data_IF_885229809200
#
_entry.id   IF_885229809200
#
_cell.length_a   1.000
_cell.length_b   1.000
_cell.length_c   1.000
_cell.angle_alpha   90.00
_cell.angle_beta   90.00
_cell.angle_gamma   90.00
#
_symmetry.space_group_name_H-M   'P 1'
#
loop_
_entity.id
_entity.type
_entity.pdbx_description
1 polymer ?
#
# COMPACT_ATOMS: atom_id res chain seq x y z
N UNK A 1 34.62 -3.30 -11.23
CA UNK A 1 33.57 -2.01 -11.43
C UNK A 1 33.02 -2.80 -10.07
N UNK A 2 33.23 -2.20 -9.10
CA UNK A 2 32.66 -2.86 -7.68
C UNK A 2 31.50 -2.31 -7.65
N UNK A 3 30.46 -2.48 -7.80
CA UNK A 3 28.75 -2.34 -7.33
C UNK A 3 28.67 -2.77 -6.15
N UNK A 4 29.12 -2.27 -5.30
CA UNK A 4 28.87 -1.83 -3.45
C UNK A 4 27.25 -1.61 -3.49
N UNK A 5 27.06 -2.86 -3.24
CA UNK A 5 25.27 -2.75 -3.18
C UNK A 5 25.49 -1.75 -1.98
N UNK A 6 24.72 -0.52 -1.98
CA UNK A 6 23.72 0.17 -0.67
C UNK A 6 23.17 -0.64 -0.31
N UNK A 7 23.41 -0.69 1.09
CA UNK A 7 22.16 -1.25 1.72
C UNK A 7 20.60 -0.44 1.65
N UNK A 8 19.43 -0.64 1.21
CA UNK A 8 18.57 -0.11 0.98
C UNK A 8 18.33 0.29 2.89
N UNK A 9 18.33 1.90 2.35
CA UNK A 9 18.08 2.50 4.07
C UNK A 9 16.56 2.18 4.67
N UNK A 10 15.99 1.24 5.46
CA UNK A 10 15.07 0.74 6.14
C UNK A 10 14.05 2.01 6.67
N UNK A 11 14.73 3.01 6.30
CA UNK A 11 13.64 4.25 5.98
C UNK A 11 13.18 5.17 5.01
N UNK A 12 14.35 4.73 3.63
CA UNK A 12 13.48 5.11 1.99
C UNK A 12 11.68 4.57 1.83
N UNK A 13 11.01 5.25 1.13
CA UNK A 13 9.94 5.34 0.99
C UNK A 13 10.12 4.81 -0.61
N UNK A 14 10.53 5.19 -1.29
CA UNK A 14 10.83 4.46 -2.61
C UNK A 14 12.20 4.40 -2.84
N UNK A 15 12.85 3.38 -3.34
CA UNK A 15 13.94 2.73 -3.76
C UNK A 15 14.16 3.44 -5.16
N UNK A 16 14.73 4.78 -5.04
CA UNK A 16 14.90 5.31 -6.11
C UNK A 16 15.49 4.83 -7.36
N UNK A 17 16.85 4.26 -6.54
CA UNK A 17 18.17 3.64 -8.13
C UNK A 17 17.28 2.40 -8.84
N UNK A 18 16.36 1.39 -7.65
CA UNK A 18 16.44 0.17 -7.91
C UNK A 18 14.74 0.53 -9.47
N UNK A 19 14.08 1.55 -8.98
CA UNK A 19 12.44 2.27 -9.85
C UNK A 19 13.23 2.65 -10.85
N UNK A 20 13.80 3.15 -10.71
CA UNK A 20 15.21 4.12 -12.14
C UNK A 20 15.74 2.96 -13.06
N UNK A 21 15.93 1.95 -12.64
CA UNK A 21 16.54 0.82 -13.21
C UNK A 21 15.64 -0.07 -13.80
N UNK A 22 14.50 0.05 -13.31
CA UNK A 22 13.00 -0.72 -13.79
C UNK A 22 12.06 0.41 -15.06
N UNK A 23 12.61 1.32 -14.75
CA UNK A 23 12.42 2.48 -16.51
C UNK A 23 13.75 2.48 -16.90
N UNK A 24 14.67 1.27 -17.25
CA UNK A 24 15.88 1.77 -18.15
C UNK A 24 16.17 3.20 -17.67
N UNK A 25 16.29 3.84 -17.31
CA UNK A 25 16.97 5.47 -16.81
C UNK A 25 15.98 6.69 -17.52
N UNK A 26 14.95 6.11 -17.75
CA UNK A 26 13.79 6.96 -18.24
C UNK A 26 13.16 7.43 -16.86
N UNK A 27 13.84 8.83 -16.26
CA UNK A 27 13.24 9.50 -15.21
C UNK A 27 11.69 10.20 -15.40
N UNK A 28 11.07 10.74 -17.08
CA UNK A 28 9.88 10.92 -16.86
C UNK A 28 8.71 9.78 -16.79
N UNK A 29 9.15 8.62 -17.48
CA UNK A 29 8.65 7.40 -17.69
C UNK A 29 8.01 7.15 -16.23
N UNK A 30 9.56 6.94 -15.22
CA UNK A 30 8.90 6.90 -14.07
C UNK A 30 8.16 7.88 -13.08
N UNK A 31 8.32 9.40 -13.25
CA UNK A 31 7.36 10.42 -13.14
C UNK A 31 6.33 9.87 -13.48
N UNK A 32 5.85 9.85 -14.41
CA UNK A 32 4.24 9.14 -14.66
C UNK A 32 4.01 7.90 -14.17
N UNK A 33 5.00 6.95 -13.85
CA UNK A 33 4.02 5.70 -13.12
C UNK A 33 3.72 6.12 -11.64
N UNK A 34 4.93 6.67 -11.27
CA UNK A 34 4.82 6.94 -9.64
C UNK A 34 3.57 8.27 -9.34
N UNK A 35 3.10 8.60 -10.41
CA UNK A 35 1.53 9.57 -10.29
C UNK A 35 0.21 8.82 -10.46
N UNK A 36 0.51 7.78 -11.42
CA UNK A 36 -0.57 6.68 -11.58
C UNK A 36 -0.46 5.89 -10.19
N UNK A 37 0.29 5.54 -9.65
CA UNK A 37 0.28 5.03 -8.32
C UNK A 37 -0.13 5.52 -7.34
N UNK A 38 0.14 7.17 -6.97
CA UNK A 38 -0.41 7.89 -6.38
C UNK A 38 -1.58 7.69 -6.52
N UNK A 39 -2.46 8.17 -7.70
CA UNK A 39 -3.72 8.36 -7.64
C UNK A 39 -4.69 6.45 -7.60
N UNK A 40 -4.15 5.75 -7.89
CA UNK A 40 -4.63 3.87 -7.95
C UNK A 40 -4.52 3.98 -5.80
N UNK A 41 -3.76 4.29 -5.28
CA UNK A 41 -3.20 4.49 -4.06
C UNK A 41 -4.55 4.96 -3.42
N UNK A 42 -4.66 5.78 -3.50
CA UNK A 42 -5.99 6.82 -2.76
C UNK A 42 -6.94 6.52 -3.13
N UNK A 43 -6.99 5.78 -4.47
CA UNK A 43 -8.36 5.49 -4.49
C UNK A 43 -8.69 4.69 -3.67
N UNK A 44 -7.91 3.20 -3.50
CA UNK A 44 -7.72 1.80 -2.87
C UNK A 44 -7.96 2.16 -1.70
N UNK A 45 -7.04 3.03 -0.95
CA UNK A 45 -7.33 3.82 0.22
C UNK A 45 -8.50 4.35 0.74
N UNK A 46 -9.05 4.93 -0.17
CA UNK A 46 -10.54 5.30 0.69
C UNK A 46 -11.61 3.97 0.27
N UNK A 47 -11.51 3.38 -0.32
CA UNK A 47 -12.07 2.10 -0.56
C UNK A 47 -12.04 1.32 0.73
N UNK A 48 -10.88 0.66 1.25
CA UNK A 48 -10.45 0.38 2.30
C UNK A 48 -11.06 0.73 3.90
N UNK A 49 -10.51 1.89 3.85
CA UNK A 49 -11.43 3.42 4.57
C UNK A 49 -13.13 3.39 4.88
N UNK A 50 -13.53 2.97 3.69
CA UNK A 50 -14.89 3.00 3.71
C UNK A 50 -15.40 1.37 4.53
N UNK A 51 -14.85 0.34 4.14
CA UNK A 51 -14.90 -0.53 4.08
C UNK A 51 -14.59 -0.88 5.61
N UNK A 52 -13.76 -0.21 6.29
CA UNK A 52 -13.35 -0.43 7.71
C UNK A 52 -14.61 -0.02 8.50
N UNK A 53 -14.61 1.56 7.84
CA UNK A 53 -15.59 2.31 8.74
C UNK A 53 -17.17 2.13 8.62
N UNK A 54 -17.57 0.51 7.74
CA UNK A 54 -18.66 -0.09 8.02
C UNK A 54 -18.80 -1.52 8.65
N UNK A 55 -17.86 -1.48 9.40
CA UNK A 55 -17.48 -2.87 10.18
C UNK A 55 -18.28 -2.71 11.38
N UNK A 56 -19.07 -3.41 12.09
CA UNK A 56 -19.88 -3.76 13.31
C UNK A 56 -19.40 -5.11 13.69
N UNK A 57 -19.11 -5.20 15.52
CA UNK A 57 -18.57 -6.44 15.85
C UNK A 57 -19.74 -7.76 15.70
N UNK A 58 -21.04 -6.99 15.21
CA UNK A 58 -21.86 -8.32 14.67
C UNK A 58 -22.00 -8.60 13.71
N UNK A 59 -21.64 -8.02 12.82
CA UNK A 59 -21.79 -8.51 11.42
C UNK A 59 -20.60 -9.73 10.80
N UNK A 60 -21.23 -10.29 10.04
CA UNK A 60 -20.18 -11.67 9.46
C UNK A 60 -19.14 -10.32 8.10
N UNK A 61 -17.94 -9.95 8.38
CA UNK A 61 -17.13 -9.35 7.55
C UNK A 61 -17.51 -9.25 5.91
N UNK A 62 -18.17 -10.46 5.71
CA UNK A 62 -17.83 -11.02 4.03
C UNK A 62 -17.68 -10.11 3.09
N UNK A 63 -18.52 -9.58 2.80
CA UNK A 63 -18.37 -8.06 1.82
C UNK A 63 -17.04 -6.88 2.24
N UNK A 64 -17.40 -6.54 2.99
CA UNK A 64 -16.18 -5.49 3.80
C UNK A 64 -14.69 -6.28 3.87
N UNK A 65 -14.08 -7.17 4.03
CA UNK A 65 -13.39 -7.86 4.24
C UNK A 65 -12.53 -8.40 2.39
N UNK A 66 -13.82 -8.94 1.80
CA UNK A 66 -13.34 -9.12 0.21
C UNK A 66 -13.01 -7.80 -0.51
N UNK A 67 -13.81 -6.41 0.08
CA UNK A 67 -13.61 -5.15 0.13
C UNK A 67 -12.13 -4.69 0.14
N UNK A 68 -11.54 -5.21 1.73
CA UNK A 68 -10.40 -4.73 1.89
C UNK A 68 -9.37 -5.37 1.32
N UNK A 69 -9.31 -6.87 1.35
CA UNK A 69 -8.56 -7.67 0.69
C UNK A 69 -8.13 -7.57 -1.06
N UNK A 70 -8.94 -6.84 -1.63
CA UNK A 70 -9.25 -6.31 -3.15
C UNK A 70 -8.12 -4.97 -3.18
N UNK A 71 -9.12 -4.43 -2.93
CA UNK A 71 -8.64 -2.69 -2.55
C UNK A 71 -6.83 -3.17 -1.95
N UNK A 72 -6.69 -3.27 -1.57
CA UNK A 72 -5.00 -3.67 -0.58
C UNK A 72 -3.97 -4.91 -1.91
N UNK A 73 -4.90 -5.91 -2.33
CA UNK A 73 -4.05 -6.23 -3.68
C UNK A 73 -3.38 -5.49 -4.20
N UNK A 74 -4.15 -4.79 -4.99
CA UNK A 74 -3.83 -3.56 -5.99
C UNK A 74 -3.33 -2.84 -5.73
N UNK A 75 -3.15 -1.97 -4.18
CA UNK A 75 -2.18 -1.50 -4.31
C UNK A 75 -0.51 -2.36 -3.41
N UNK A 76 -0.85 -3.33 -3.10
CA UNK A 76 0.23 -4.26 -2.86
C UNK A 76 1.25 -4.33 -4.56
N UNK A 77 0.50 -4.84 -5.53
CA UNK A 77 0.92 -5.05 -6.73
C UNK A 77 1.49 -3.61 -7.62
N UNK A 78 0.82 -2.71 -7.17
CA UNK A 78 1.53 -1.09 -7.66
C UNK A 78 2.42 -0.93 -6.93
N UNK A 79 2.82 -0.94 -5.81
CA UNK A 79 3.64 -0.72 -5.12
C UNK A 79 5.04 -1.55 -5.35
N UNK A 80 5.25 -2.45 -5.01
CA UNK A 80 6.00 -3.49 -5.53
C UNK A 80 6.83 -3.26 -6.99
N UNK A 81 5.88 -3.06 -8.18
CA UNK A 81 6.29 -2.51 -9.14
C UNK A 81 8.06 -1.10 -8.81
N UNK A 82 7.32 -0.48 -8.21
CA UNK A 82 7.86 0.96 -7.81
C UNK A 82 8.90 0.77 -7.02
N UNK A 83 9.15 -0.27 -6.36
CA UNK A 83 10.08 -0.54 -4.85
C UNK A 83 9.63 0.32 -3.84
N UNK A 84 8.64 0.35 -3.77
CA UNK A 84 7.50 0.73 -2.20
C UNK A 84 7.39 -0.20 -1.33
N UNK A 85 8.79 -0.35 -0.73
CA UNK A 85 8.68 -1.55 0.15
C UNK A 85 7.63 -1.12 0.96
N UNK A 86 7.46 -0.27 1.89
CA UNK A 86 6.41 -0.12 3.28
C UNK A 86 5.16 0.00 2.77
N UNK A 87 4.86 0.87 1.55
CA UNK A 87 3.37 0.60 1.29
C UNK A 87 3.30 -0.95 0.73
N UNK A 88 4.02 -1.42 0.08
CA UNK A 88 3.73 -2.65 -0.19
C UNK A 88 3.54 -3.99 0.81
N UNK A 89 4.23 -3.39 1.79
CA UNK A 89 4.24 -4.61 3.39
C UNK A 89 2.80 -4.03 4.49
N UNK A 90 2.39 -2.86 4.39
CA UNK A 90 1.68 -2.16 4.78
C UNK A 90 -0.40 -2.69 3.72
N UNK A 91 0.24 -2.57 2.54
CA UNK A 91 -1.07 -3.37 1.79
C UNK A 91 -1.03 -4.91 1.91
N UNK A 92 0.27 -5.66 2.05
CA UNK A 92 -0.12 -6.92 1.97
C UNK A 92 -0.85 -7.47 3.17
N UNK A 93 -0.26 -6.66 4.98
CA UNK A 93 -1.18 -7.09 5.79
C UNK A 93 -2.43 -6.96 5.84
N UNK A 94 -2.73 -6.07 5.15
CA UNK A 94 -4.36 -5.47 5.14
C UNK A 94 -5.14 -6.93 4.09
N UNK A 95 -4.17 -7.22 3.25
CA UNK A 95 -4.55 -8.26 2.18
C UNK A 95 -4.83 -9.33 2.60
N UNK A 96 -3.87 -9.63 3.78
CA UNK A 96 -3.73 -11.34 4.41
C UNK A 96 -5.06 -11.19 5.33
N UNK A 97 -5.27 -9.82 6.09
CA UNK A 97 -6.04 -9.99 7.29
C UNK A 97 -7.71 -9.87 6.52
N UNK A 98 -7.83 -9.39 5.55
CA UNK A 98 -8.81 -9.43 4.51
C UNK A 98 -9.48 -10.80 4.32
N UNK A 99 -8.36 -11.51 3.70
CA UNK A 99 -8.50 -12.84 3.11
C UNK A 99 -9.07 -13.65 4.65
N UNK A 100 -8.14 -13.30 5.71
CA UNK A 100 -8.53 -13.92 7.12
C UNK A 100 -10.04 -13.90 7.54
N UNK A 101 -10.41 -12.15 7.47
CA UNK A 101 -11.49 -12.31 7.27
C UNK A 101 -12.99 -13.00 6.71
N UNK A 102 -12.68 -12.91 5.33
CA UNK A 102 -13.16 -13.56 4.12
C UNK A 102 -13.17 -15.43 4.84
N UNK A 103 -12.42 -15.78 4.94
CA UNK A 103 -12.53 -17.54 5.02
C UNK A 103 -12.89 -17.49 6.63
N UNK A 104 -12.73 -16.73 7.59
CA UNK A 104 -13.81 -17.04 8.91
C UNK A 104 -12.51 -17.10 9.70
N UNK A 105 -11.55 -17.07 9.55
CA UNK A 105 -10.30 -17.23 10.26
C UNK A 105 -10.24 -16.56 11.84
N UNK A 106 -11.23 -15.14 11.36
CA UNK A 106 -10.77 -13.81 12.17
C UNK A 106 -12.05 -13.47 12.01
N UNK A 107 -12.63 -13.37 12.96
CA UNK A 107 -13.98 -12.20 13.20
C UNK A 107 -13.79 -11.55 14.01
N UNK A 108 -15.23 -10.55 14.01
CA UNK A 108 -15.83 -9.91 15.46
C UNK A 108 -15.11 -8.20 15.46
N UNK A 109 -14.23 -8.13 16.74
CA UNK A 109 -13.74 -7.54 17.66
C UNK A 109 -12.26 -7.78 17.07
N UNK A 110 -11.21 -8.78 16.57
CA UNK A 110 -10.42 -8.71 16.07
C UNK A 110 -10.02 -8.64 15.10
N UNK A 111 -10.68 -9.39 14.15
CA UNK A 111 -10.95 -8.41 12.70
C UNK A 111 -10.95 -6.50 12.69
N UNK A 112 -11.70 -6.47 13.49
CA UNK A 112 -11.68 -4.78 13.27
C UNK A 112 -10.40 -4.18 13.92
N UNK A 113 -9.91 -4.76 15.13
CA UNK A 113 -8.43 -4.22 15.55
C UNK A 113 -7.85 -4.47 14.62
N UNK A 114 -7.45 -5.42 14.28
CA UNK A 114 -6.39 -5.72 13.02
C UNK A 114 -6.34 -4.96 11.77
N UNK A 115 -7.60 -4.62 11.19
CA UNK A 115 -7.81 -4.08 10.19
C UNK A 115 -7.50 -2.72 10.21
N UNK A 116 -7.99 -2.09 11.53
CA UNK A 116 -8.26 -0.79 12.05
C UNK A 116 -6.19 -0.29 12.09
N UNK A 117 -5.71 -1.48 12.54
CA UNK A 117 -4.17 -0.93 12.70
C UNK A 117 -3.35 -0.57 11.35
N UNK A 118 -3.93 -1.83 10.38
CA UNK A 118 -3.65 -2.20 9.22
C UNK A 118 -3.81 -1.09 8.32
N UNK A 119 -5.04 -0.18 8.64
CA UNK A 119 -5.92 0.85 8.07
C UNK A 119 -4.63 2.00 8.00
N UNK A 120 -4.36 2.11 9.38
CA UNK A 120 -3.48 3.08 10.00
C UNK A 120 -2.24 3.53 9.61
N UNK A 121 -1.42 2.26 9.50
CA UNK A 121 -0.17 2.22 9.03
C UNK A 121 -0.01 2.29 7.97
N UNK A 122 -1.40 1.81 7.00
CA UNK A 122 -1.38 2.12 4.99
C UNK A 122 -1.43 3.78 5.21
N UNK A 123 -1.88 4.12 6.12
CA UNK A 123 -2.40 5.85 5.89
C UNK A 123 -0.89 6.58 6.19
N UNK A 124 -0.29 6.10 6.77
CA UNK A 124 1.00 6.59 7.20
C UNK A 124 1.95 6.12 6.11
N UNK A 125 2.00 5.46 5.55
CA UNK A 125 2.82 4.80 4.27
C UNK A 125 2.48 5.55 2.89
N UNK A 126 0.91 5.64 2.70
CA UNK A 126 0.36 6.51 1.68
C UNK A 126 0.48 8.28 1.90
N UNK A 127 0.69 8.59 3.21
CA UNK A 127 1.22 10.03 3.25
C UNK A 127 2.77 10.03 3.22
N UNK A 128 3.69 9.37 3.58
CA UNK A 128 4.98 9.40 3.38
C UNK A 128 5.50 9.13 1.86
N UNK A 129 4.46 8.33 0.81
CA UNK A 129 4.82 8.16 -0.52
C UNK A 129 4.41 9.56 -1.17
N UNK A 130 2.84 10.15 -0.59
CA UNK A 130 2.65 11.40 -1.51
C UNK A 130 3.94 12.67 -0.89
N UNK A 131 4.33 12.62 0.40
CA UNK A 131 5.29 13.71 0.95
C UNK A 131 6.92 13.50 -0.29
N UNK A 132 7.11 12.16 -0.28
CA UNK A 132 8.71 12.05 -0.73
C UNK A 132 8.21 12.41 -2.69
N UNK A 133 7.15 12.51 -3.10
CA UNK A 133 6.48 13.11 -4.32
C UNK A 133 6.53 14.62 -4.06
N UNK A 134 5.94 14.98 -3.56
CA UNK A 134 5.99 16.29 -3.77
C UNK A 134 7.03 17.04 -3.11
N UNK A 135 8.35 16.64 -2.47
CA UNK A 135 9.68 16.70 -2.03
C UNK A 135 10.40 16.99 -3.29
N UNK A 136 10.15 16.07 -4.40
CA UNK A 136 10.62 16.09 -5.68
C UNK A 136 9.94 16.95 -6.78
N UNK A 137 8.70 17.42 -6.36
CA UNK A 137 7.86 17.98 -7.45
C UNK A 137 7.10 17.10 -8.44
N UNK A 138 6.97 15.96 -7.95
CA UNK A 138 6.28 14.75 -8.64
C UNK A 138 4.92 15.22 -8.00
N UNK A 139 3.78 16.22 -8.60
CA UNK A 139 2.45 16.41 -8.50
C UNK A 139 1.95 15.46 -8.57
N UNK A 140 0.87 14.71 -7.73
CA UNK A 140 0.30 13.59 -7.64
C UNK A 140 -1.41 14.35 -7.47
#
# INVERSE_FOLDING_TARGET
MSSSKKKNDENEVIDWEAALEQCAGDEEFLQELLQDLSMETSGHFQTIQKAVDSLTPEDTAGDEADAIRRAAHSIKGASANLMCNKLRDAAQFLEKTGMQGVSGEIEGESFIELVTEGLATLQSEVKAFEEELAERGINS
#
